data_IF_003133024607
#
_entry.id   IF_003133024607
#
_cell.length_a   1.000
_cell.length_b   1.000
_cell.length_c   1.000
_cell.angle_alpha   90.00
_cell.angle_beta   90.00
_cell.angle_gamma   90.00
#
_symmetry.space_group_name_H-M   'P 1'
#
loop_
_entity.id
_entity.type
_entity.pdbx_description
1 polymer ?
#
# COMPACT_ATOMS: atom_id res chain seq x y z
N UNK A 1 -32.37 2.15 -8.25
CA UNK A 1 -32.11 1.03 -7.33
C UNK A 1 -31.57 -0.01 -7.29
N UNK A 2 -29.89 0.17 -6.75
CA UNK A 2 -29.29 -1.51 -6.42
C UNK A 2 -30.22 -1.98 -5.38
N UNK A 3 -30.34 -3.57 -5.36
CA UNK A 3 -30.54 -4.32 -4.56
C UNK A 3 -29.67 -4.33 -3.23
N UNK A 4 -29.96 -3.97 -1.95
CA UNK A 4 -29.35 -4.79 -0.82
C UNK A 4 -29.25 -6.25 -1.18
N UNK A 5 -27.97 -7.05 -1.43
CA UNK A 5 -27.59 -8.04 -1.59
C UNK A 5 -27.93 -8.59 -0.05
N UNK A 6 -28.41 -9.07 0.48
CA UNK A 6 -28.60 -9.79 1.87
C UNK A 6 -27.47 -11.18 1.95
N UNK A 7 -26.84 -10.42 2.99
CA UNK A 7 -25.14 -11.60 3.24
C UNK A 7 -25.81 -12.94 3.17
N UNK A 8 -25.09 -13.59 1.88
CA UNK A 8 -25.01 -15.10 1.91
C UNK A 8 -24.35 -15.49 3.45
N UNK A 9 -24.87 -16.55 4.57
CA UNK A 9 -24.14 -16.77 5.42
C UNK A 9 -22.80 -17.49 4.63
N UNK A 10 -21.80 -17.14 5.50
CA UNK A 10 -20.60 -18.40 5.22
C UNK A 10 -20.78 -19.71 5.58
N UNK A 11 -20.63 -20.47 4.31
CA UNK A 11 -20.85 -21.91 4.89
C UNK A 11 -19.79 -21.87 5.95
N UNK A 12 -20.55 -23.56 6.60
CA UNK A 12 -19.84 -23.52 8.10
C UNK A 12 -18.37 -22.67 8.65
N UNK A 13 -18.88 -22.25 9.98
CA UNK A 13 -17.78 -21.40 10.54
C UNK A 13 -16.09 -22.50 10.56
N UNK A 14 -14.78 -21.81 9.99
CA UNK A 14 -13.19 -22.61 10.72
C UNK A 14 -13.54 -23.10 11.73
N UNK A 15 -13.25 -24.29 11.68
CA UNK A 15 -13.01 -24.70 12.79
C UNK A 15 -11.33 -24.43 13.93
N UNK A 16 -10.99 -23.45 12.93
CA UNK A 16 -9.99 -22.98 13.91
C UNK A 16 -9.29 -21.64 13.31
N UNK A 17 -8.72 -20.03 13.53
CA UNK A 17 -8.36 -19.29 12.74
C UNK A 17 -7.00 -19.64 12.07
N UNK A 18 -6.60 -18.58 11.27
CA UNK A 18 -5.03 -18.92 10.88
C UNK A 18 -4.10 -17.98 11.75
N UNK A 19 -4.40 -17.98 13.21
CA UNK A 19 -3.23 -16.88 14.14
C UNK A 19 -1.81 -16.94 13.54
N UNK A 20 -1.03 -17.31 13.01
CA UNK A 20 -0.07 -17.36 11.92
C UNK A 20 -0.16 -16.26 11.40
N UNK A 21 -1.13 -15.86 10.44
CA UNK A 21 -1.19 -14.68 9.66
C UNK A 21 -1.04 -13.33 10.34
N UNK A 22 -0.84 -12.93 11.38
CA UNK A 22 -0.95 -12.46 12.28
C UNK A 22 1.04 -11.92 12.79
N UNK A 23 1.26 -11.21 11.86
CA UNK A 23 2.83 -11.10 11.78
C UNK A 23 2.99 -9.69 12.93
N UNK A 24 4.54 -9.17 12.53
CA UNK A 24 4.79 -8.24 13.45
C UNK A 24 4.84 -6.69 13.33
N UNK A 25 4.23 -6.55 11.47
CA UNK A 25 3.67 -5.46 11.00
C UNK A 25 2.86 -5.18 10.45
N UNK A 26 1.96 -6.59 9.58
CA UNK A 26 0.34 -6.57 9.12
C UNK A 26 0.38 -8.12 9.08
N UNK A 27 -0.81 -8.27 8.70
CA UNK A 27 -1.64 -9.68 8.56
C UNK A 27 -1.05 -10.06 6.86
N UNK A 28 -0.26 -11.40 7.15
CA UNK A 28 -0.32 -12.19 5.49
C UNK A 28 -0.25 -13.69 5.82
N UNK A 29 -0.82 -14.23 4.49
CA UNK A 29 -1.13 -15.34 4.04
C UNK A 29 -1.16 -15.71 2.97
N UNK A 30 -1.53 -17.52 2.48
CA UNK A 30 -2.10 -17.47 1.46
C UNK A 30 -3.55 -17.13 0.97
N UNK A 31 -3.77 -16.67 0.05
CA UNK A 31 -4.81 -16.48 -0.69
C UNK A 31 -5.02 -16.56 -1.95
N UNK A 32 -5.98 -17.79 -2.69
CA UNK A 32 -5.77 -18.23 -4.16
C UNK A 32 -6.80 -17.34 -4.74
N UNK A 33 -7.62 -16.63 -4.23
CA UNK A 33 -8.47 -16.06 -5.24
C UNK A 33 -9.89 -16.74 -5.74
N UNK A 34 -10.07 -17.65 -5.36
CA UNK A 34 -10.89 -18.73 -5.61
C UNK A 34 -11.58 -19.07 -3.79
N UNK A 35 -11.42 -18.21 -2.69
CA UNK A 35 -11.81 -18.17 -1.87
C UNK A 35 -11.56 -19.38 -0.66
N UNK A 36 -10.26 -19.96 -1.17
CA UNK A 36 -9.40 -21.04 -0.39
C UNK A 36 -8.29 -20.05 0.25
N UNK A 37 -7.66 -20.63 0.70
CA UNK A 37 -6.22 -20.30 1.62
C UNK A 37 -6.03 -20.39 2.92
N UNK A 38 -5.21 -18.98 3.41
CA UNK A 38 -5.44 -18.97 5.09
C UNK A 38 -6.20 -17.26 5.17
N UNK A 39 -6.25 -16.34 3.99
CA UNK A 39 -6.46 -15.03 4.17
C UNK A 39 -8.06 -15.57 3.41
N UNK A 40 -9.14 -16.17 3.62
CA UNK A 40 -10.84 -15.90 2.99
C UNK A 40 -11.06 -14.71 3.45
N UNK A 41 -12.31 -14.47 2.33
CA UNK A 41 -13.42 -13.38 2.87
C UNK A 41 -14.22 -13.64 4.40
N UNK A 42 -14.17 -14.77 4.81
CA UNK A 42 -15.15 -14.78 6.01
C UNK A 42 -14.08 -14.51 6.88
N UNK A 43 -12.31 -15.11 6.96
CA UNK A 43 -11.34 -13.78 7.65
C UNK A 43 -11.16 -12.75 7.70
N UNK A 44 -11.80 -11.94 6.07
CA UNK A 44 -11.66 -10.45 6.15
C UNK A 44 -12.95 -9.91 6.68
N UNK A 45 -14.46 -10.52 6.92
CA UNK A 45 -15.48 -10.02 7.39
C UNK A 45 -14.79 -10.10 8.61
N UNK A 46 -14.44 -11.21 9.67
CA UNK A 46 -14.39 -10.64 10.67
C UNK A 46 -12.77 -10.12 11.27
N UNK A 47 -12.22 -10.23 10.34
CA UNK A 47 -11.22 -8.81 10.50
C UNK A 47 -11.98 -7.57 10.91
N UNK A 48 -12.88 -7.18 9.94
CA UNK A 48 -13.55 -6.12 9.95
C UNK A 48 -14.14 -5.91 11.04
N UNK A 49 -14.80 -6.81 11.82
CA UNK A 49 -15.49 -6.61 12.93
C UNK A 49 -14.80 -6.38 14.28
N UNK A 50 -13.56 -7.10 14.13
CA UNK A 50 -12.40 -7.17 14.96
C UNK A 50 -11.78 -5.57 14.99
N UNK A 51 -11.66 -4.77 13.82
CA UNK A 51 -11.01 -3.42 14.15
C UNK A 51 -11.79 -2.59 14.36
N UNK A 52 -13.19 -2.67 14.28
CA UNK A 52 -14.36 -1.68 14.30
C UNK A 52 -14.33 -1.79 15.90
N UNK A 53 -14.20 -3.38 16.08
CA UNK A 53 -13.96 -3.44 18.19
C UNK A 53 -13.09 -2.75 18.99
N UNK A 54 -11.91 -3.09 18.30
CA UNK A 54 -10.57 -2.79 18.66
C UNK A 54 -10.18 -1.56 18.24
N UNK A 55 -10.41 -0.88 17.52
CA UNK A 55 -9.77 0.91 17.35
C UNK A 55 -11.11 1.78 17.77
N UNK A 56 -12.51 1.16 17.78
CA UNK A 56 -13.49 2.24 18.56
C UNK A 56 -13.85 3.19 17.06
N UNK A 57 -13.29 3.37 15.83
CA UNK A 57 -13.46 4.07 15.05
C UNK A 57 -14.89 4.52 14.77
N UNK A 58 -14.79 5.53 14.35
CA UNK A 58 -16.41 6.01 13.95
C UNK A 58 -16.21 6.16 12.00
N UNK A 59 -15.39 6.15 11.36
CA UNK A 59 -14.67 6.17 10.14
C UNK A 59 -13.34 5.78 9.52
N UNK A 60 -13.42 5.23 8.55
CA UNK A 60 -11.98 4.44 8.14
C UNK A 60 -11.75 4.13 6.74
N UNK A 61 -10.84 3.95 6.40
CA UNK A 61 -10.59 4.20 5.15
C UNK A 61 -10.17 2.80 4.24
N UNK A 62 -10.47 2.31 3.39
CA UNK A 62 -9.73 0.71 2.61
C UNK A 62 -9.76 1.13 1.43
N UNK A 63 -8.33 0.57 1.19
CA UNK A 63 -7.93 0.73 -0.14
C UNK A 63 -7.00 -1.01 -0.63
N UNK A 64 -6.75 -1.05 -2.02
CA UNK A 64 -6.83 -2.43 -2.28
C UNK A 64 -5.69 -2.47 -3.57
N UNK A 65 -4.96 -3.89 -3.77
CA UNK A 65 -4.23 -4.07 -4.62
C UNK A 65 -4.93 -4.63 -5.49
N UNK A 66 -4.04 -5.16 -6.83
CA UNK A 66 -5.02 -6.12 -7.85
C UNK A 66 -4.86 -7.34 -7.55
N UNK A 67 -4.79 -8.03 -6.92
CA UNK A 67 -4.69 -9.29 -6.33
C UNK A 67 -5.88 -9.99 -6.94
N UNK A 68 -5.82 -11.11 -7.42
CA UNK A 68 -7.32 -11.89 -7.76
C UNK A 68 -8.76 -11.83 -6.52
N UNK A 69 -7.62 -11.94 -5.62
CA UNK A 69 -8.40 -12.18 -3.28
C UNK A 69 -8.57 -10.91 -3.05
N UNK A 70 -7.87 -9.78 -4.09
CA UNK A 70 -8.24 -8.19 -2.98
C UNK A 70 -9.88 -7.82 -3.15
N UNK A 71 -10.55 -8.22 -4.45
CA UNK A 71 -11.70 -7.70 -4.51
C UNK A 71 -12.46 -7.79 -3.53
N UNK A 72 -12.65 -9.53 -3.10
CA UNK A 72 -13.52 -10.42 -2.12
C UNK A 72 -12.99 -9.81 -0.36
N UNK A 73 -11.86 -9.87 -0.67
CA UNK A 73 -11.49 -9.53 0.83
C UNK A 73 -11.41 -8.10 1.19
N UNK A 74 -11.41 -7.31 0.38
CA UNK A 74 -11.70 -5.95 0.66
C UNK A 74 -13.32 -6.25 1.05
N UNK A 75 -14.17 -6.32 0.03
CA UNK A 75 -15.59 -6.30 0.33
C UNK A 75 -16.25 -6.47 1.75
N UNK A 76 -15.58 -7.91 1.87
CA UNK A 76 -16.40 -8.73 2.95
C UNK A 76 -15.52 -7.60 4.51
N UNK A 77 -13.90 -7.11 4.44
CA UNK A 77 -13.54 -6.68 5.38
C UNK A 77 -14.58 -4.84 5.64
N UNK A 78 -15.02 -4.24 4.50
CA UNK A 78 -15.55 -3.49 4.27
C UNK A 78 -16.96 -3.92 4.90
N UNK A 79 -17.74 -4.80 4.67
CA UNK A 79 -18.91 -5.26 5.27
C UNK A 79 -18.49 -5.64 7.11
N UNK A 80 -17.61 -6.03 7.35
CA UNK A 80 -17.39 -6.12 8.62
C UNK A 80 -17.58 -4.80 9.37
N UNK A 81 -16.43 -3.84 8.85
CA UNK A 81 -16.22 -2.63 9.33
C UNK A 81 -17.65 -1.97 9.60
N UNK A 82 -18.38 -1.82 8.57
CA UNK A 82 -19.87 -1.36 8.42
C UNK A 82 -20.79 -1.80 9.52
N UNK A 83 -21.02 -3.34 9.89
CA UNK A 83 -21.86 -3.98 10.20
C UNK A 83 -21.08 -3.78 12.48
N UNK A 84 -20.18 -2.98 12.56
CA UNK A 84 -19.89 -2.84 13.23
C UNK A 84 -19.76 -1.33 13.63
N UNK A 85 -20.77 -0.27 12.85
CA UNK A 85 -20.84 1.12 13.35
C UNK A 85 -19.94 1.85 12.48
N UNK A 86 -19.09 1.81 11.73
CA UNK A 86 -18.15 1.80 11.32
C UNK A 86 -18.72 2.79 10.04
N UNK A 87 -18.67 4.08 9.41
CA UNK A 87 -18.30 4.54 8.13
C UNK A 87 -17.24 4.47 7.49
N UNK A 88 -17.28 3.25 6.48
CA UNK A 88 -16.14 2.95 5.36
C UNK A 88 -15.67 3.83 4.14
N UNK A 89 -14.68 4.48 3.76
CA UNK A 89 -14.90 4.77 2.50
C UNK A 89 -13.77 3.99 1.53
N UNK A 90 -14.33 3.52 0.54
CA UNK A 90 -13.25 2.68 -0.10
C UNK A 90 -12.66 3.88 -1.22
N UNK A 91 -11.25 3.46 -1.04
CA UNK A 91 -10.63 4.19 -1.69
C UNK A 91 -10.44 3.69 -3.13
N UNK A 92 -10.91 2.60 -3.61
CA UNK A 92 -10.92 1.52 -4.81
C UNK A 92 -9.21 0.93 -4.95
N UNK A 93 -9.12 0.97 -5.85
CA UNK A 93 -7.77 0.09 -6.24
C UNK A 93 -6.57 1.37 -6.00
N UNK A 94 -5.97 0.93 -5.39
CA UNK A 94 -4.79 2.36 -5.07
C UNK A 94 -3.56 1.73 -4.27
N UNK A 95 -2.31 2.45 -4.81
CA UNK A 95 -1.36 2.13 -3.28
C UNK A 95 -1.12 2.16 -2.14
N UNK A 96 -0.13 1.93 -1.34
CA UNK A 96 -0.56 1.79 -0.35
C UNK A 96 0.09 3.13 0.94
N UNK A 97 0.86 3.92 -0.10
CA UNK A 97 1.31 5.65 -0.13
C UNK A 97 -0.21 6.32 -0.21
N UNK A 98 -1.09 5.76 -0.82
CA UNK A 98 -2.36 6.23 -1.13
C UNK A 98 -3.49 6.40 0.16
N UNK A 99 -3.16 5.08 0.61
CA UNK A 99 -4.36 4.55 1.87
C UNK A 99 -3.52 5.57 3.28
N UNK A 100 -2.09 5.65 3.38
CA UNK A 100 -1.39 6.51 4.07
C UNK A 100 -2.11 7.85 4.24
N UNK A 101 -1.85 8.28 2.86
CA UNK A 101 -2.03 10.01 3.14
C UNK A 101 -3.76 9.94 2.75
N UNK A 102 -4.97 9.15 2.48
CA UNK A 102 -6.08 9.33 3.18
C UNK A 102 -6.32 9.13 4.30
N UNK A 103 -5.76 8.65 5.62
CA UNK A 103 -5.37 8.57 6.57
C UNK A 103 -4.94 9.88 7.49
N UNK A 104 -3.94 10.75 6.44
CA UNK A 104 -3.91 12.28 6.91
C UNK A 104 -4.26 13.51 6.34
N UNK A 105 -5.78 12.82 5.07
CA UNK A 105 -5.71 13.99 4.93
C UNK A 105 -7.96 13.74 4.91
N UNK A 106 -8.38 12.98 4.82
CA UNK A 106 -9.72 12.38 5.14
C UNK A 106 -9.57 12.50 6.63
N UNK A 107 -11.20 12.62 7.16
CA UNK A 107 -11.76 12.67 8.14
C UNK A 107 -11.65 10.88 8.67
N UNK A 108 -10.50 10.42 9.16
CA UNK A 108 -11.04 8.58 9.42
C UNK A 108 -9.91 8.67 10.72
N UNK A 109 -10.66 7.87 11.05
CA UNK A 109 -9.75 7.07 12.60
C UNK A 109 -8.46 6.05 12.06
N UNK A 110 -7.85 5.79 10.75
CA UNK A 110 -7.15 5.03 10.12
C UNK A 110 -7.43 4.37 8.79
N UNK A 111 -6.69 3.92 8.56
CA UNK A 111 -7.07 2.73 7.33
C UNK A 111 -6.61 1.59 7.07
N UNK A 112 -6.86 0.70 6.08
CA UNK A 112 -5.92 -0.73 5.82
C UNK A 112 -6.00 -0.62 4.34
N UNK A 113 -4.78 -1.10 3.68
CA UNK A 113 -4.66 -1.40 2.22
C UNK A 113 -4.40 -3.37 2.55
N UNK A 114 -5.54 -3.57 1.88
CA UNK A 114 -5.48 -5.08 1.05
C UNK A 114 -4.37 -5.37 0.81
N UNK A 115 -3.31 -6.08 0.67
CA UNK A 115 -2.16 -6.14 0.09
C UNK A 115 -1.08 -7.35 0.30
N UNK A 116 -0.61 -7.78 -0.12
CA UNK A 116 0.59 -8.74 0.76
C UNK A 116 2.01 -8.59 -0.47
N UNK A 117 2.09 -6.92 -0.52
CA UNK A 117 3.12 -5.80 -1.30
C UNK A 117 3.93 -6.86 -2.46
N UNK A 118 5.18 -7.81 -1.86
CA UNK A 118 5.71 -8.04 -3.00
C UNK A 118 5.58 -9.45 -3.43
N UNK A 119 4.60 -10.12 -2.27
CA UNK A 119 4.69 -11.50 -2.12
C UNK A 119 3.90 -12.25 -3.46
N UNK A 120 4.50 -13.41 -4.00
CA UNK A 120 3.81 -13.47 -5.27
C UNK A 120 2.10 -13.08 -5.80
N UNK A 121 1.86 -12.28 -6.39
CA UNK A 121 0.25 -12.24 -6.39
C UNK A 121 -0.63 -12.97 -7.15
N UNK A 122 -0.66 -14.22 -7.16
CA UNK A 122 -1.15 -15.48 -7.39
C UNK A 122 -1.77 -15.97 -6.61
N UNK A 123 -1.02 -16.10 -5.15
CA UNK A 123 -1.04 -16.95 -4.11
C UNK A 123 -1.09 -16.19 -2.38
N UNK A 124 -0.80 -15.25 -2.54
CA UNK A 124 -0.80 -14.52 -1.22
C UNK A 124 -1.40 -13.12 -1.30
N UNK A 125 -1.90 -13.03 0.09
CA UNK A 125 -2.69 -11.45 0.18
C UNK A 125 -2.23 -10.87 1.77
N UNK A 126 -2.78 -9.79 1.91
CA UNK A 126 -2.42 -9.40 3.35
C UNK A 126 -3.60 -7.84 3.77
N UNK A 127 -2.93 -7.50 4.93
CA UNK A 127 -3.62 -6.36 5.09
C UNK A 127 -2.66 -5.46 6.44
N UNK A 128 -2.46 -4.27 5.74
CA UNK A 128 -1.55 -3.41 6.65
C UNK A 128 -2.44 -2.02 7.21
N UNK A 129 -2.10 -2.24 8.45
CA UNK A 129 -3.08 -1.13 8.71
C UNK A 129 -2.81 -0.41 9.66
N UNK A 130 -3.60 1.31 9.84
CA UNK A 130 -3.04 2.07 10.57
C UNK A 130 -4.38 2.06 11.37
N UNK A 131 -3.72 3.48 12.83
CA UNK A 131 -4.45 3.86 13.76
C UNK A 131 -4.17 4.96 13.84
N UNK A 132 -5.49 6.02 13.73
CA UNK A 132 -4.86 7.58 13.22
C UNK A 132 -3.60 7.49 11.86
N UNK A 133 -3.19 7.96 11.93
CA UNK A 133 -1.51 8.87 10.90
C UNK A 133 -0.60 7.47 11.12
N UNK A 134 -0.57 6.67 11.88
CA UNK A 134 0.08 5.42 12.45
C UNK A 134 -0.08 4.13 12.21
N UNK A 135 1.33 3.62 11.94
CA UNK A 135 0.92 1.95 11.65
C UNK A 135 0.95 1.12 12.85
N UNK A 136 -0.13 0.17 12.62
CA UNK A 136 -0.19 -0.63 13.54
C UNK A 136 0.48 -1.45 13.29
N UNK A 137 1.20 -1.91 14.71
CA UNK A 137 2.52 -2.95 14.90
C UNK A 137 2.20 -3.53 15.83
N UNK A 138 3.63 -4.78 16.19
CA UNK A 138 4.04 -4.74 17.54
C UNK A 138 2.79 -5.92 18.14
N UNK A 139 2.87 -5.24 19.45
CA UNK A 139 1.54 -5.56 20.50
C UNK A 139 0.05 -5.36 19.90
N UNK A 140 0.26 -4.12 19.42
CA UNK A 140 -0.94 -3.59 18.82
C UNK A 140 -1.46 -4.98 18.06
N UNK A 141 -0.97 -5.43 17.02
CA UNK A 141 -1.31 -6.20 16.03
C UNK A 141 -1.88 -7.81 17.10
N UNK A 142 -1.11 -8.15 17.38
CA UNK A 142 -1.79 -9.41 18.87
C UNK A 142 -2.75 -8.97 19.95
N UNK A 143 -3.06 -7.44 20.30
CA UNK A 143 -4.36 -7.13 20.94
C UNK A 143 -5.37 -7.66 20.05
N UNK A 144 -5.30 -6.49 18.37
CA UNK A 144 -6.19 -6.80 17.91
C UNK A 144 -6.88 -8.17 17.10
N UNK A 145 -5.62 -9.37 17.49
CA UNK A 145 -5.67 -10.83 17.42
C UNK A 145 -6.39 -11.06 18.23
N UNK A 146 -6.36 -11.23 19.46
CA UNK A 146 -7.00 -11.12 20.96
C UNK A 146 -8.83 -10.69 20.40
N UNK A 147 -9.07 -9.69 20.17
CA UNK A 147 -9.92 -9.56 19.77
C UNK A 147 -10.83 -9.95 18.50
N UNK A 148 -10.16 -10.47 17.70
CA UNK A 148 -10.21 -11.54 16.50
C UNK A 148 -10.76 -12.77 17.13
N UNK A 149 -10.24 -13.51 17.44
CA UNK A 149 -10.02 -14.35 18.14
C UNK A 149 -11.46 -14.65 19.18
N UNK A 150 -11.75 -13.68 20.04
CA UNK A 150 -12.69 -13.85 21.08
C UNK A 150 -13.95 -13.94 20.43
N UNK A 151 -13.93 -13.00 19.22
CA UNK A 151 -15.31 -12.99 18.43
C UNK A 151 -16.50 -12.17 19.03
N UNK A 152 -16.32 -11.44 20.15
CA UNK A 152 -17.70 -10.48 20.82
C UNK A 152 -16.91 -8.94 20.27
N UNK A 153 -17.92 -8.88 19.23
CA UNK A 153 -17.56 -7.76 18.14
C UNK A 153 -18.81 -6.75 18.49
N UNK A 154 -18.44 -5.58 18.32
CA UNK A 154 -19.34 -4.58 18.84
C UNK A 154 -20.67 -4.51 17.13
N UNK A 155 -21.50 -4.06 17.52
CA UNK A 155 -22.47 -3.85 16.86
C UNK A 155 -23.23 -2.56 16.34
N UNK A 156 -23.06 -2.33 15.20
CA UNK A 156 -23.51 -1.08 14.57
C UNK A 156 -24.06 -0.97 13.51
N UNK A 157 -24.48 0.42 12.64
CA UNK A 157 -25.36 -0.06 11.18
C UNK A 157 -24.66 1.64 10.68
N UNK A 158 -23.20 1.01 9.58
CA UNK A 158 -22.10 1.85 9.42
C UNK A 158 -22.58 2.13 7.78
N UNK A 159 -21.90 2.47 7.09
CA UNK A 159 -22.07 2.89 5.60
C UNK A 159 -21.07 2.26 4.85
N UNK A 160 -21.07 1.98 3.62
CA UNK A 160 -19.69 1.95 2.68
C UNK A 160 -19.91 2.98 1.61
N UNK A 161 -18.61 4.38 1.57
CA UNK A 161 -19.06 5.12 0.47
C UNK A 161 -17.74 5.37 -0.26
N UNK A 162 -18.11 5.24 -1.58
CA UNK A 162 -17.07 5.29 -3.06
C UNK A 162 -16.49 6.49 -2.52
N UNK A 163 -14.92 6.68 -2.65
CA UNK A 163 -14.19 7.81 -2.23
C UNK A 163 -12.96 7.58 -2.68
N UNK A 164 -12.72 7.88 -4.63
CA UNK A 164 -11.75 7.23 -4.94
C UNK A 164 -10.65 8.86 -4.63
N UNK A 165 -9.13 8.03 -4.17
CA UNK A 165 -8.16 8.82 -3.47
C UNK A 165 -7.21 9.10 -4.59
N UNK A 166 -6.75 8.43 -5.63
CA UNK A 166 -5.82 7.88 -6.25
C UNK A 166 -4.90 9.40 -6.54
N UNK A 167 -6.32 10.07 -7.48
CA UNK A 167 -5.79 11.34 -8.08
C UNK A 167 -5.36 12.37 -7.57
N UNK A 168 -5.99 12.66 -6.00
CA UNK A 168 -5.72 13.78 -4.93
C UNK A 168 -4.90 13.36 -4.50
N UNK A 169 -4.27 12.13 -4.69
CA UNK A 169 -2.39 11.46 -3.77
C UNK A 169 -1.62 12.09 -5.23
N UNK A 170 -1.81 11.54 -6.13
CA UNK A 170 -0.63 11.95 -7.64
C UNK A 170 -1.12 13.60 -7.42
N UNK A 171 -2.08 14.26 -7.13
CA UNK A 171 -1.40 16.08 -6.70
C UNK A 171 -0.79 16.18 -5.68
N UNK A 172 -1.26 16.13 -5.10
CA UNK A 172 -0.24 16.31 -3.79
C UNK A 172 1.12 15.48 -3.60
N UNK A 173 1.68 15.27 -4.68
CA UNK A 173 3.40 14.33 -4.92
C UNK A 173 3.39 15.66 -5.53
N UNK A 174 2.39 15.83 -6.79
CA UNK A 174 3.27 17.09 -7.77
C UNK A 174 3.10 18.53 -7.05
N UNK A 175 2.45 18.76 -6.32
CA UNK A 175 2.70 19.79 -5.73
C UNK A 175 3.78 20.28 -4.35
N UNK A 176 3.79 19.12 -4.06
CA UNK A 176 5.40 18.67 -2.82
C UNK A 176 6.45 18.88 -3.62
N UNK A 177 6.53 18.29 -4.91
CA UNK A 177 7.71 18.24 -5.56
C UNK A 177 8.23 19.45 -6.60
N UNK A 178 7.05 20.28 -7.04
CA UNK A 178 7.24 21.39 -7.68
C UNK A 178 7.60 20.82 -8.81
N UNK A 179 7.74 22.38 -10.08
CA UNK A 179 8.16 21.71 -11.17
C UNK A 179 9.62 21.06 -11.68
N UNK A 180 10.01 20.64 -12.32
CA UNK A 180 11.09 20.04 -12.89
C UNK A 180 12.32 21.02 -13.35
N UNK A 181 13.34 21.04 -12.48
CA UNK A 181 14.22 22.02 -12.89
C UNK A 181 14.82 21.78 -14.52
N UNK A 182 14.59 21.10 -14.97
CA UNK A 182 14.99 20.37 -16.63
C UNK A 182 14.33 18.99 -16.85
N UNK A 183 14.57 19.18 -17.97
CA UNK A 183 14.15 17.83 -18.93
C UNK A 183 14.75 16.83 -18.15
N UNK A 184 14.04 15.34 -18.02
CA UNK A 184 14.75 14.58 -17.81
C UNK A 184 14.10 13.34 -18.24
N UNK A 185 15.02 12.29 -19.12
CA UNK A 185 14.25 10.96 -19.47
C UNK A 185 14.87 9.60 -18.35
N UNK A 186 13.44 8.66 -18.39
CA UNK A 186 13.63 7.96 -17.32
C UNK A 186 13.18 6.46 -17.92
N UNK A 187 13.45 5.74 -17.09
CA UNK A 187 12.61 4.28 -17.27
C UNK A 187 12.09 3.98 -16.15
N UNK A 188 10.57 3.57 -16.23
CA UNK A 188 10.26 3.17 -15.03
C UNK A 188 9.54 1.56 -15.37
N UNK A 189 9.37 0.67 -14.08
CA UNK A 189 9.39 -0.44 -14.45
C UNK A 189 8.29 -0.81 -12.93
N UNK A 190 6.74 -1.08 -13.56
CA UNK A 190 5.99 -1.13 -12.64
C UNK A 190 5.57 -2.98 -12.32
N UNK A 191 6.47 -3.39 -12.70
CA UNK A 191 6.64 -5.01 -12.33
C UNK A 191 4.89 -5.83 -12.80
N UNK A 192 3.75 -5.34 -13.71
CA UNK A 192 2.71 -5.26 -13.78
C UNK A 192 2.14 -5.10 -12.36
N UNK A 193 2.17 -4.68 -11.52
CA UNK A 193 1.43 -4.41 -10.48
C UNK A 193 0.63 -2.47 -10.05
N UNK A 194 -0.08 -2.32 -9.25
CA UNK A 194 -0.98 -1.28 -8.43
C UNK A 194 -0.32 0.08 -8.66
N UNK A 195 1.02 0.09 -8.87
CA UNK A 195 1.93 1.82 -9.30
C UNK A 195 2.13 1.98 -10.35
N UNK A 196 1.81 0.80 -11.29
CA UNK A 196 2.56 0.70 -13.13
C UNK A 196 1.67 1.97 -13.54
N UNK A 197 0.48 1.97 -13.59
CA UNK A 197 -0.27 3.07 -14.37
C UNK A 197 -0.22 4.79 -14.14
N UNK A 198 -0.31 4.33 -12.50
CA UNK A 198 -0.20 5.39 -11.72
C UNK A 198 1.43 6.21 -11.68
N UNK A 199 2.22 5.20 -11.69
CA UNK A 199 3.47 6.20 -12.44
C UNK A 199 3.98 6.36 -13.06
N UNK A 200 3.26 6.09 -14.66
CA UNK A 200 2.77 6.64 -16.16
C UNK A 200 1.60 8.09 -15.86
N UNK A 201 0.29 7.93 -15.13
CA UNK A 201 -0.03 9.24 -15.20
C UNK A 201 0.81 10.36 -14.03
N UNK A 202 1.65 10.12 -13.16
CA UNK A 202 2.64 11.23 -12.48
C UNK A 202 3.71 11.79 -13.67
N UNK A 203 4.24 10.47 -14.03
CA UNK A 203 5.43 11.22 -14.80
C UNK A 203 4.57 12.41 -15.80
N UNK A 204 3.47 11.71 -16.85
CA UNK A 204 2.88 12.38 -17.70
C UNK A 204 2.61 13.72 -17.41
N UNK A 205 1.85 13.78 -16.11
CA UNK A 205 1.70 15.50 -15.49
C UNK A 205 2.84 16.07 -15.09
N UNK A 206 3.64 15.63 -14.59
CA UNK A 206 4.97 16.30 -14.30
C UNK A 206 6.10 16.63 -15.93
N UNK A 207 5.57 16.13 -17.10
CA UNK A 207 6.34 16.21 -18.08
C UNK A 207 7.66 15.58 -18.18
N UNK A 208 7.50 14.58 -17.88
CA UNK A 208 8.97 13.78 -18.09
C UNK A 208 8.85 12.95 -19.17
N UNK A 209 10.14 12.52 -19.55
CA UNK A 209 10.29 11.94 -21.07
C UNK A 209 10.32 10.57 -20.22
N UNK A 210 9.56 9.64 -20.63
CA UNK A 210 9.69 8.85 -19.81
C UNK A 210 9.52 6.80 -20.82
N UNK A 211 10.32 5.88 -20.59
CA UNK A 211 10.22 4.99 -20.98
C UNK A 211 9.62 3.50 -20.08
N UNK A 212 8.45 3.18 -20.59
CA UNK A 212 7.82 2.17 -19.45
C UNK A 212 7.84 0.76 -19.61
N UNK A 213 8.13 0.16 -18.62
CA UNK A 213 8.12 -1.46 -18.67
C UNK A 213 6.83 -1.69 -17.88
N UNK A 214 6.34 -2.47 -18.36
CA UNK A 214 5.27 -3.33 -17.38
C UNK A 214 4.06 -3.07 -16.16
N UNK A 215 4.03 -1.62 -17.01
CA UNK A 215 3.17 -0.98 -16.29
C UNK A 215 1.62 -0.90 -16.54
N UNK A 216 1.40 -1.91 -17.15
CA UNK A 216 0.10 -2.49 -17.26
C UNK A 216 -0.69 -3.37 -16.05
N UNK A 217 -1.30 -2.89 -15.35
CA UNK A 217 -1.94 -4.16 -13.88
C UNK A 217 -2.19 -5.82 -15.25
N UNK A 218 -1.49 -6.56 -14.43
CA UNK A 218 -1.43 -8.10 -14.69
C UNK A 218 -1.32 -9.00 -13.08
N UNK A 219 -2.10 -9.54 -12.47
CA UNK A 219 -2.10 -9.99 -11.21
C UNK A 219 -1.54 -11.58 -11.51
N UNK A 220 -1.12 -12.00 -12.59
CA UNK A 220 -0.37 -13.61 -13.00
C UNK A 220 1.04 -13.52 -12.91
N UNK A 221 1.41 -11.84 -13.03
CA UNK A 221 2.95 -11.91 -13.00
C UNK A 221 3.55 -12.32 -14.19
N UNK A 222 3.25 -12.16 -15.11
CA UNK A 222 3.83 -12.45 -16.22
C UNK A 222 5.21 -12.15 -16.54
N UNK A 223 5.87 -11.43 -16.28
CA UNK A 223 7.05 -10.85 -16.37
C UNK A 223 8.02 -11.59 -15.19
N UNK A 224 8.02 -10.42 -14.13
CA UNK A 224 8.72 -11.19 -13.04
C UNK A 224 7.85 -10.42 -11.80
N UNK A 225 8.39 -11.17 -10.85
CA UNK A 225 8.06 -10.42 -9.13
C UNK A 225 7.76 -9.21 -9.09
N UNK A 226 7.24 -8.46 -8.66
CA UNK A 226 7.52 -7.10 -8.03
C UNK A 226 7.75 -6.81 -7.34
N UNK A 227 8.95 -6.73 -7.21
CA UNK A 227 10.24 -7.12 -6.21
C UNK A 227 11.24 -6.44 -6.52
N UNK A 228 11.59 -4.83 -6.52
CA UNK A 228 12.65 -3.96 -6.89
C UNK A 228 14.01 -4.05 -6.16
N UNK A 229 13.98 -4.99 -5.04
CA UNK A 229 14.97 -4.84 -3.78
C UNK A 229 15.81 -5.83 -4.72
N UNK A 230 15.23 -6.74 -5.43
CA UNK A 230 16.18 -8.03 -6.30
C UNK A 230 16.83 -7.65 -7.37
N UNK A 231 17.84 -7.43 -7.41
CA UNK A 231 18.74 -7.08 -8.93
C UNK A 231 18.70 -8.34 -9.63
N UNK A 232 18.11 -9.44 -10.07
CA UNK A 232 17.47 -10.14 -10.74
C UNK A 232 16.23 -9.42 -11.46
N UNK A 233 15.28 -8.82 -10.65
CA UNK A 233 13.84 -8.34 -10.90
C UNK A 233 14.36 -6.68 -11.82
N UNK A 234 14.90 -6.79 -11.83
CA UNK A 234 15.71 -5.16 -12.32
C UNK A 234 16.71 -4.94 -13.62
N UNK A 235 16.97 -6.22 -14.39
CA UNK A 235 17.77 -6.41 -15.37
C UNK A 235 16.85 -6.34 -16.80
N UNK A 236 15.57 -5.81 -16.82
CA UNK A 236 15.29 -5.58 -17.65
C UNK A 236 15.29 -3.94 -17.76
N UNK A 237 14.77 -3.50 -17.02
CA UNK A 237 14.74 -2.20 -16.57
C UNK A 237 16.18 -1.64 -17.18
N UNK A 238 16.77 -2.10 -16.16
CA UNK A 238 18.59 -1.94 -16.81
C UNK A 238 19.38 -1.54 -17.93
N UNK A 239 18.17 -2.67 -18.67
CA UNK A 239 18.79 -2.72 -20.75
C UNK A 239 17.92 -2.08 -20.92
N UNK A 240 16.87 -1.56 -20.41
CA UNK A 240 15.72 -0.67 -21.28
C UNK A 240 16.66 1.01 -21.02
N UNK A 241 16.84 1.45 -20.03
CA UNK A 241 17.96 2.71 -19.42
C UNK A 241 19.25 2.91 -20.58
N UNK A 242 19.79 2.01 -20.58
CA UNK A 242 20.80 1.27 -21.57
C UNK A 242 20.35 1.74 -22.90
N UNK A 243 19.57 0.98 -23.43
CA UNK A 243 19.51 1.04 -25.17
C UNK A 243 18.65 1.97 -25.37
N UNK A 244 17.22 2.83 -24.48
CA UNK A 244 16.40 4.02 -24.98
C UNK A 244 17.81 5.51 -24.12
N UNK A 245 18.47 5.05 -24.01
CA UNK A 245 19.38 6.40 -23.45
C UNK A 245 18.90 7.06 -22.45
N UNK A 246 18.33 6.29 -21.25
CA UNK A 246 17.50 7.28 -19.94
C UNK A 246 18.72 7.71 -19.13
N UNK A 247 18.26 8.73 -17.97
CA UNK A 247 19.57 9.04 -16.94
C UNK A 247 19.70 8.21 -16.11
N UNK A 248 18.38 7.43 -15.73
CA UNK A 248 18.94 6.47 -14.71
C UNK A 248 17.14 5.61 -14.60
N UNK A 249 16.91 4.33 -13.80
CA UNK A 249 15.60 3.67 -14.15
C UNK A 249 15.23 3.36 -12.70
N UNK A 250 13.78 3.38 -12.35
CA UNK A 250 13.22 3.44 -10.97
C UNK A 250 12.23 1.83 -11.63
N UNK A 251 12.30 0.93 -10.75
CA UNK A 251 11.20 0.15 -10.16
C UNK A 251 9.95 0.16 -9.09
N UNK A 252 9.41 -0.32 -9.45
CA UNK A 252 8.61 0.18 -7.72
C UNK A 252 7.96 -1.33 -7.63
N UNK A 253 7.29 -1.70 -6.08
CA UNK A 253 6.78 -3.02 -5.53
C UNK A 253 5.62 -3.26 -5.62
N UNK A 254 5.01 -4.57 -5.66
CA UNK A 254 3.27 -4.48 -6.17
C UNK A 254 2.68 -3.45 -5.20
N UNK A 255 2.94 -2.80 -4.23
CA UNK A 255 1.67 -1.80 -3.85
C UNK A 255 2.45 -1.00 -3.55
N UNK A 256 3.84 -0.55 -4.19
CA UNK A 256 4.14 0.86 -4.31
C UNK A 256 4.79 1.69 -3.20
N UNK A 257 4.77 1.29 -2.07
CA UNK A 257 5.39 1.12 -0.85
C UNK A 257 7.07 1.06 -1.59
N UNK A 258 7.54 0.86 -1.86
CA UNK A 258 9.56 0.51 -1.71
C UNK A 258 9.69 1.05 -3.38
N UNK A 259 11.06 1.45 -3.76
CA UNK A 259 11.72 1.54 -5.01
C UNK A 259 12.68 1.10 -5.27
N UNK A 260 13.09 0.76 -6.43
CA UNK A 260 14.71 0.38 -6.88
C UNK A 260 15.49 1.00 -8.03
N UNK A 261 16.41 1.29 -7.82
CA UNK A 261 16.82 1.92 -9.13
C UNK A 261 18.17 1.38 -9.76
N UNK A 262 17.78 1.79 -11.31
CA UNK A 262 19.34 1.55 -12.17
C UNK A 262 19.86 3.02 -12.33
N UNK A 263 21.25 2.86 -12.91
CA UNK A 263 21.78 4.21 -12.73
C UNK A 263 21.91 3.81 -14.64
N UNK A 264 22.62 5.02 -14.85
CA UNK A 264 22.85 5.54 -16.79
C UNK A 264 23.61 4.14 -17.70
N UNK A 265 24.09 3.11 -16.65
CA UNK A 265 25.15 2.06 -16.95
C UNK A 265 23.81 1.10 -17.16
N UNK A 266 23.02 1.25 -16.23
CA UNK A 266 22.05 0.37 -16.20
C UNK A 266 22.23 -0.58 -14.61
N UNK A 267 23.34 -0.20 -14.16
CA UNK A 267 23.46 -1.07 -12.95
C UNK A 267 22.81 -1.09 -11.75
N UNK A 268 22.49 -1.63 -10.74
CA UNK A 268 21.26 -1.82 -9.91
C UNK A 268 21.91 -0.87 -9.07
N UNK A 269 21.59 0.04 -8.31
CA UNK A 269 21.40 0.91 -7.33
C UNK A 269 21.12 0.12 -5.80
N UNK A 270 21.94 -0.11 -4.87
CA UNK A 270 21.61 -0.67 -3.54
C UNK A 270 20.88 0.67 -2.77
N UNK A 271 19.50 0.46 -2.33
CA UNK A 271 18.98 1.76 -1.44
C UNK A 271 19.27 2.54 -0.64
N UNK A 272 20.55 1.68 0.43
CA UNK A 272 21.41 2.44 1.28
C UNK A 272 22.58 3.84 0.64
N UNK A 273 22.78 3.80 -1.02
CA UNK A 273 23.03 5.05 -1.84
C UNK A 273 22.18 5.94 -1.64
N UNK A 274 20.73 5.06 -1.85
CA UNK A 274 20.04 6.39 -2.43
C UNK A 274 19.80 6.91 -0.87
N UNK A 275 19.34 6.54 0.15
CA UNK A 275 19.33 7.44 1.35
C UNK A 275 20.29 8.46 1.58
N UNK A 276 21.40 8.08 1.47
CA UNK A 276 22.45 9.13 1.30
C UNK A 276 22.03 10.62 0.20
N UNK A 277 21.73 9.97 -0.87
CA UNK A 277 21.55 11.07 -1.78
C UNK A 277 19.81 11.95 -1.11
N UNK A 278 18.71 11.55 -0.69
CA UNK A 278 17.94 11.60 -0.53
C UNK A 278 18.38 13.15 0.89
N UNK A 279 19.15 12.28 2.17
CA UNK A 279 19.29 12.68 3.06
C UNK A 279 20.28 13.89 2.72
N UNK A 280 21.51 13.93 1.99
CA UNK A 280 22.23 15.38 1.17
C UNK A 280 20.80 16.46 0.96
N UNK A 281 19.97 15.84 -0.34
CA UNK A 281 18.85 16.87 -0.39
C UNK A 281 18.27 17.38 0.91
N UNK A 282 17.67 16.46 1.31
CA UNK A 282 16.95 17.12 3.06
C UNK A 282 17.53 18.51 3.74
N UNK A 283 19.24 17.79 3.91
CA UNK A 283 19.93 18.50 4.57
C UNK A 283 20.59 19.66 3.82
N UNK A 284 20.44 20.36 2.83
CA UNK A 284 20.97 20.86 1.78
C UNK A 284 20.64 22.60 2.42
N UNK A 285 19.81 23.10 2.99
CA UNK A 285 19.33 23.91 3.92
C UNK A 285 19.59 24.16 5.55
N UNK A 286 20.34 22.94 5.95
CA UNK A 286 20.37 23.15 7.58
C UNK A 286 21.03 24.29 8.09
N UNK A 287 22.00 25.02 7.08
CA UNK A 287 22.50 26.74 7.68
C UNK A 287 21.38 27.75 7.89
N UNK A 288 20.32 27.35 7.36
CA UNK A 288 18.82 28.15 7.44
C UNK A 288 17.82 27.92 8.48
N UNK A 289 17.96 27.02 9.17
CA UNK A 289 16.97 26.39 10.40
C UNK A 289 17.40 27.16 11.47
N UNK A 290 16.53 28.12 11.97
CA UNK A 290 16.75 28.45 13.40
C UNK A 290 17.31 27.80 15.00
N UNK A 291 17.73 28.45 15.09
CA UNK A 291 18.78 27.14 16.51
C UNK A 291 18.29 26.85 17.54
N UNK A 292 16.72 26.89 17.02
CA UNK A 292 15.68 25.91 17.91
C UNK A 292 15.09 24.78 16.78
N UNK A 293 15.14 25.05 15.62
CA UNK A 293 14.78 23.52 14.92
C UNK A 293 15.00 22.07 15.32
N UNK A 294 15.66 21.98 16.61
CA UNK A 294 15.56 20.79 16.83
C UNK A 294 14.38 20.42 17.80
N UNK A 295 13.49 21.37 18.02
CA UNK A 295 12.64 21.14 18.74
C UNK A 295 11.31 21.48 17.78
N UNK A 296 11.66 21.70 16.41
CA UNK A 296 10.47 21.65 15.06
C UNK A 296 10.64 20.14 14.73
N UNK A 297 9.36 19.54 14.89
CA UNK A 297 9.09 18.20 14.57
C UNK A 297 9.32 18.15 13.29
N UNK A 298 9.48 19.03 12.23
CA UNK A 298 9.61 19.43 10.94
C UNK A 298 11.08 18.73 10.44
N UNK A 299 12.13 18.28 11.02
CA UNK A 299 13.12 18.01 11.15
C UNK A 299 13.56 16.55 11.62
N UNK A 300 13.19 16.16 12.40
CA UNK A 300 13.54 14.88 12.39
C UNK A 300 13.27 13.86 11.92
N UNK A 301 14.64 13.60 11.21
CA UNK A 301 15.17 12.28 10.54
C UNK A 301 14.66 11.06 11.48
N UNK A 302 13.41 11.10 11.22
CA UNK A 302 12.87 9.88 12.03
C UNK A 302 13.44 8.34 11.42
N UNK A 303 14.50 7.71 11.87
CA UNK A 303 14.68 6.54 11.45
C UNK A 303 13.66 5.43 11.74
N UNK A 304 13.18 4.79 10.77
CA UNK A 304 12.13 3.59 11.14
C UNK A 304 12.62 2.38 11.15
N UNK A 305 12.21 1.88 12.07
CA UNK A 305 12.16 0.05 12.54
C UNK A 305 11.34 -0.82 11.32
N UNK A 306 12.37 -1.30 10.68
CA UNK A 306 12.85 -2.43 9.45
C UNK A 306 11.35 -2.71 9.26
N UNK A 307 11.78 -2.81 8.16
CA UNK A 307 10.44 -3.74 7.01
C UNK A 307 11.19 -4.99 7.22
N UNK A 308 10.67 -6.76 7.55
CA UNK A 308 11.42 -7.91 7.07
C UNK A 308 11.61 -8.12 6.01
#
# INVERSE_FOLDING_TARGET
MASLQIHQPFPTPMESWPEACFKAYDIRGFANGDGTGELTPEFAYRLGRALATYLECESFAVGRDIRDSSPALASQLMAGLADGGVRVLDLGIVSTGCVYHACWTLPVNGGVMVTASHLPMPTHNGFKMCRGTLPLAGEEIQELKAVFLEGEFCEGSGEIVDTPHMDDYIDAIIESTGPMARKVKVAVDGGNAVPGPFMVQLLDAMGVDHVDLFCEWDATEPNHGADPTRPKNMVDLGKAVVEHGCEFGLGADGDGDRIGAVDEAGRFIYPDRLIALLADDLLKDEDRLPEDASDDEHLRVIYDVKCS
#
